data_IF_480761337885
#
_entry.id   IF_480761337885
#
_cell.length_a   1.000
_cell.length_b   1.000
_cell.length_c   1.000
_cell.angle_alpha   90.00
_cell.angle_beta   90.00
_cell.angle_gamma   90.00
#
_symmetry.space_group_name_H-M   'P 1'
#
loop_
_entity.id
_entity.type
_entity.pdbx_description
1 polymer ?
#
# COMPACT_ATOMS: atom_id res chain seq x y z
N UNK A 1 31.21 -0.55 -11.04
CA UNK A 1 29.87 -0.92 -12.04
C UNK A 1 29.74 0.12 -12.63
N UNK A 2 29.15 -0.30 -13.89
CA UNK A 2 28.74 1.02 -14.75
C UNK A 2 27.30 0.79 -14.26
N UNK A 3 26.82 2.36 -14.23
CA UNK A 3 25.52 3.05 -14.62
C UNK A 3 24.56 1.53 -14.94
N UNK A 4 24.49 1.43 -16.28
CA UNK A 4 24.15 0.61 -17.13
C UNK A 4 23.64 -0.96 -16.52
N UNK A 5 24.93 -1.26 -16.14
CA UNK A 5 24.45 -2.76 -15.46
C UNK A 5 23.82 -2.72 -13.94
N UNK A 6 24.07 -1.77 -13.80
CA UNK A 6 23.31 -1.69 -12.29
C UNK A 6 21.92 -1.52 -12.72
N UNK A 7 21.64 -0.56 -13.65
CA UNK A 7 20.29 -0.46 -14.00
C UNK A 7 19.36 -1.54 -14.77
N UNK A 8 20.30 -2.35 -15.26
CA UNK A 8 19.38 -3.57 -16.09
C UNK A 8 19.51 -4.49 -14.47
N UNK A 9 20.55 -4.78 -13.52
CA UNK A 9 19.98 -5.26 -12.41
C UNK A 9 19.13 -5.40 -11.74
N UNK A 10 18.88 -4.02 -11.75
CA UNK A 10 17.42 -3.60 -10.51
C UNK A 10 16.02 -4.05 -11.62
N UNK A 11 16.00 -3.67 -12.87
CA UNK A 11 15.09 -4.02 -13.65
C UNK A 11 15.01 -5.37 -13.61
N UNK A 12 15.76 -6.38 -13.99
CA UNK A 12 15.51 -7.64 -13.52
C UNK A 12 14.87 -8.19 -12.21
N UNK A 13 15.60 -7.68 -11.00
CA UNK A 13 15.11 -7.93 -9.87
C UNK A 13 13.54 -7.53 -9.89
N UNK A 14 13.41 -6.32 -10.32
CA UNK A 14 12.06 -5.94 -10.24
C UNK A 14 10.98 -6.89 -11.15
N UNK A 15 11.34 -7.21 -12.25
CA UNK A 15 10.39 -7.99 -12.85
C UNK A 15 10.35 -9.26 -12.21
N UNK A 16 11.26 -10.12 -11.72
CA UNK A 16 11.30 -11.15 -10.86
C UNK A 16 10.65 -10.91 -9.57
N UNK A 17 10.73 -9.90 -8.83
CA UNK A 17 9.81 -9.37 -7.59
C UNK A 17 8.67 -9.34 -7.62
N UNK A 18 8.23 -8.75 -9.11
CA UNK A 18 6.69 -8.70 -9.41
C UNK A 18 6.37 -9.93 -9.66
N UNK A 19 6.43 -10.80 -10.22
CA UNK A 19 6.56 -11.65 -10.54
C UNK A 19 5.99 -12.92 -8.93
N UNK A 20 7.02 -12.61 -7.77
CA UNK A 20 6.51 -13.24 -6.55
C UNK A 20 4.74 -12.38 -5.91
N UNK A 21 5.33 -11.00 -6.31
CA UNK A 21 3.94 -10.29 -5.63
C UNK A 21 2.55 -10.33 -6.63
N UNK A 22 2.88 -10.55 -7.64
CA UNK A 22 1.69 -10.69 -8.50
C UNK A 22 0.79 -11.88 -7.87
N UNK A 23 1.21 -12.65 -7.64
CA UNK A 23 0.86 -13.99 -6.77
C UNK A 23 -0.11 -13.28 -5.55
N UNK A 24 -0.24 -12.11 -5.49
CA UNK A 24 -0.59 -11.04 -3.79
C UNK A 24 -1.73 -10.30 -4.99
N UNK A 25 -1.56 -10.22 -6.04
CA UNK A 25 -2.16 -9.50 -6.56
C UNK A 25 -3.41 -9.26 -7.26
N UNK A 26 -3.94 -10.80 -7.19
CA UNK A 26 -4.87 -11.04 -8.53
C UNK A 26 -5.89 -11.75 -7.69
N UNK A 27 -5.97 -11.45 -6.61
CA UNK A 27 -6.98 -11.41 -6.00
C UNK A 27 -6.11 -11.05 -4.04
N UNK A 28 -6.65 -9.96 -3.55
CA UNK A 28 -6.17 -9.24 -2.17
C UNK A 28 -6.46 -10.33 -1.59
N UNK A 29 -6.18 -11.52 -1.07
CA UNK A 29 -6.38 -12.10 0.11
C UNK A 29 -7.46 -13.39 -0.12
N UNK A 30 -8.19 -13.14 -1.26
CA UNK A 30 -9.92 -14.21 -1.66
C UNK A 30 -10.73 -12.97 -0.48
N UNK A 31 -10.58 -11.75 -0.54
CA UNK A 31 -11.62 -10.96 0.04
C UNK A 31 -12.10 -10.00 -1.16
N UNK A 32 -13.60 -9.53 -0.57
CA UNK A 32 -14.48 -8.24 -0.93
C UNK A 32 -13.72 -7.23 -1.23
N UNK A 33 -11.70 -7.23 -0.87
CA UNK A 33 -11.41 -5.96 -0.96
C UNK A 33 -10.28 -5.97 -1.65
N UNK A 34 -10.12 -4.46 -2.83
CA UNK A 34 -9.41 -4.03 -3.80
C UNK A 34 -7.67 -4.04 -2.82
N UNK A 35 -6.69 -4.36 -3.35
CA UNK A 35 -5.48 -3.78 -3.32
C UNK A 35 -5.19 -2.51 -2.54
N UNK A 36 -5.75 -1.70 -2.70
CA UNK A 36 -5.72 -0.04 -2.33
C UNK A 36 -7.01 0.11 -0.74
N UNK A 37 -7.79 -1.07 -1.19
CA UNK A 37 -8.17 -0.97 0.23
C UNK A 37 -7.99 -1.49 1.50
N UNK A 38 -7.17 -2.63 1.18
CA UNK A 38 -6.55 -3.45 2.08
C UNK A 38 -5.12 -2.98 2.70
N UNK A 39 -4.47 -2.05 1.45
CA UNK A 39 -3.48 -1.33 2.23
C UNK A 39 -4.10 -0.48 3.34
N UNK A 40 -5.17 0.46 2.64
CA UNK A 40 -5.70 1.27 3.72
C UNK A 40 -5.96 0.67 4.89
N UNK A 41 -6.57 -0.18 5.18
CA UNK A 41 -7.42 -0.76 6.44
C UNK A 41 -6.11 -1.35 7.10
N UNK A 42 -5.23 -1.97 6.67
CA UNK A 42 -3.91 -2.32 6.69
C UNK A 42 -3.03 -1.03 7.85
N UNK A 43 -2.66 0.13 7.23
CA UNK A 43 -2.72 1.27 7.63
C UNK A 43 -3.21 2.16 8.61
N UNK A 44 -4.97 1.94 8.64
CA UNK A 44 -5.67 2.23 9.54
C UNK A 44 -5.92 1.57 11.09
N UNK A 45 -5.42 -0.13 10.76
CA UNK A 45 -4.76 -0.61 11.83
C UNK A 45 -3.74 -0.84 12.45
N UNK A 46 -2.67 -0.76 12.28
CA UNK A 46 -1.36 -0.75 12.86
C UNK A 46 -1.31 0.84 12.95
N UNK A 47 -1.78 1.97 12.75
CA UNK A 47 -1.89 3.86 13.03
C UNK A 47 -3.38 4.24 13.48
N UNK A 48 -3.19 4.02 14.87
CA UNK A 48 -4.68 4.79 15.29
C UNK A 48 -4.68 6.42 15.08
N UNK A 49 -6.16 7.19 14.95
CA UNK A 49 -5.63 8.58 15.00
C UNK A 49 -5.21 9.00 14.40
N UNK A 50 -4.98 8.33 12.66
CA UNK A 50 -4.41 9.04 11.40
C UNK A 50 -5.22 9.95 10.73
N UNK A 51 -4.91 10.44 9.74
CA UNK A 51 -5.74 11.47 9.14
C UNK A 51 -5.82 10.89 7.46
N UNK A 52 -7.09 11.00 6.89
CA UNK A 52 -7.31 11.02 5.45
C UNK A 52 -5.77 11.19 4.58
N UNK A 53 -5.29 12.66 4.54
CA UNK A 53 -3.83 12.90 4.43
C UNK A 53 -2.77 12.13 4.80
N UNK A 54 -2.34 11.37 5.92
CA UNK A 54 -1.33 11.00 6.13
C UNK A 54 -1.00 9.85 5.56
N UNK A 55 -2.45 9.35 5.48
CA UNK A 55 -2.60 7.58 4.98
C UNK A 55 -2.56 7.59 3.54
N UNK A 56 -2.66 8.83 2.32
CA UNK A 56 -2.01 8.88 1.21
C UNK A 56 -1.30 9.73 0.89
N UNK A 57 -0.53 9.97 1.73
CA UNK A 57 1.06 10.40 1.57
C UNK A 57 1.98 8.98 1.77
N UNK A 58 1.68 8.10 3.41
CA UNK A 58 2.02 7.16 3.38
C UNK A 58 1.73 5.48 2.27
N UNK A 59 1.30 5.80 1.87
CA UNK A 59 1.11 4.39 0.57
C UNK A 59 1.01 5.23 -0.51
N UNK A 60 1.92 6.66 -0.59
CA UNK A 60 1.74 7.28 -1.92
C UNK A 60 0.75 6.81 -2.68
N UNK A 61 -0.67 7.55 -2.34
CA UNK A 61 -2.05 7.54 -3.64
C UNK A 61 -2.73 8.90 -3.62
N UNK A 62 -3.21 9.10 -4.68
CA UNK A 62 -3.90 10.13 -5.24
C UNK A 62 -4.39 10.68 -3.82
N UNK A 63 -4.81 11.54 -3.07
CA UNK A 63 -5.71 12.00 -2.22
C UNK A 63 -7.02 11.64 -2.22
N UNK A 64 -7.55 12.32 -3.56
CA UNK A 64 -8.93 11.98 -3.73
C UNK A 64 -9.72 10.63 -3.33
N UNK A 65 -8.89 9.41 -4.41
CA UNK A 65 -8.89 8.42 -4.55
C UNK A 65 -8.90 7.85 -2.75
N UNK A 66 -7.61 8.21 -2.25
CA UNK A 66 -7.60 7.33 -0.54
C UNK A 66 -8.59 7.74 0.58
N UNK A 67 -9.08 9.18 -0.14
CA UNK A 67 -10.66 10.01 0.77
C UNK A 67 -11.96 9.51 0.41
N UNK A 68 -11.98 8.62 -1.13
CA UNK A 68 -13.09 8.12 -1.47
C UNK A 68 -13.40 6.94 -0.50
N UNK A 69 -12.12 6.04 -0.57
CA UNK A 69 -12.13 4.43 0.05
C UNK A 69 -12.61 5.17 0.84
N UNK A 70 -11.88 5.68 2.19
CA UNK A 70 -11.76 6.17 3.73
C UNK A 70 -13.46 6.30 3.58
N UNK A 71 -14.39 7.39 2.61
CA UNK A 71 -15.65 7.88 2.92
C UNK A 71 -16.38 6.03 2.74
N UNK A 72 -16.51 5.71 1.85
CA UNK A 72 -16.80 3.96 1.53
C UNK A 72 -17.10 3.21 2.68
N UNK A 73 -15.65 2.93 3.18
CA UNK A 73 -15.24 2.46 4.60
C UNK A 73 -16.26 3.32 5.76
N UNK A 74 -16.20 4.40 5.98
CA UNK A 74 -16.83 4.84 7.06
C UNK A 74 -18.70 4.85 6.62
N UNK A 75 -19.19 4.97 5.52
CA UNK A 75 -20.50 4.36 5.38
C UNK A 75 -20.83 2.91 5.33
N UNK A 76 -19.93 2.00 5.24
CA UNK A 76 -19.97 0.64 5.85
C UNK A 76 -20.04 0.03 7.09
N UNK A 77 -19.59 1.12 7.82
CA UNK A 77 -19.29 1.04 9.35
C UNK A 77 -18.17 0.59 10.00
N UNK A 78 -17.23 0.41 8.91
CA UNK A 78 -15.87 0.00 9.28
C UNK A 78 -15.08 0.88 9.62
N UNK A 79 -15.02 1.92 9.92
CA UNK A 79 -14.38 3.16 9.95
C UNK A 79 -14.99 4.20 10.91
N UNK A 80 -14.38 5.15 11.88
CA UNK A 80 -15.29 6.51 12.52
C UNK A 80 -14.24 7.37 12.26
N UNK A 81 -15.16 8.69 12.34
CA UNK A 81 -14.27 9.98 12.06
C UNK A 81 -14.70 10.99 13.43
N UNK A 82 -13.41 10.95 14.15
CA UNK A 82 -13.45 11.98 15.92
C UNK A 82 -12.77 13.23 14.77
N UNK A 83 -13.16 14.41 15.26
CA UNK A 83 -12.35 15.77 15.48
C UNK A 83 -11.25 15.33 16.58
N UNK A 84 -9.97 16.36 15.85
CA UNK A 84 -8.97 16.68 16.85
C UNK A 84 -8.99 17.09 17.69
N UNK A 85 -8.74 17.29 19.19
CA UNK A 85 -8.83 17.84 20.19
C UNK A 85 -8.32 19.02 19.79
N UNK A 86 -7.29 19.01 19.00
CA UNK A 86 -6.06 20.05 19.64
C UNK A 86 -6.50 20.83 18.05
N UNK A 87 -7.11 20.62 16.73
CA UNK A 87 -7.11 21.26 15.34
C UNK A 87 -8.67 20.48 15.11
N UNK A 88 -9.76 20.99 15.39
CA UNK A 88 -11.20 20.62 15.30
C UNK A 88 -11.44 20.32 13.63
N UNK A 89 -10.37 21.04 13.14
CA UNK A 89 -10.46 20.82 11.34
C UNK A 89 -10.07 19.71 10.97
N UNK A 90 -9.23 18.99 11.49
CA UNK A 90 -8.72 17.66 11.60
C UNK A 90 -9.63 16.54 11.61
N UNK A 91 -9.68 15.63 11.56
CA UNK A 91 -10.82 14.60 11.41
C UNK A 91 -9.37 12.89 11.38
N UNK A 92 -9.67 12.52 12.47
CA UNK A 92 -9.05 11.34 13.22
C UNK A 92 -9.40 9.96 12.87
N UNK A 93 -9.31 9.32 12.48
CA UNK A 93 -9.79 8.01 11.19
C UNK A 93 -9.27 6.75 12.17
N UNK A 94 -10.57 6.31 13.08
CA UNK A 94 -10.35 4.85 13.70
C UNK A 94 -10.66 3.87 13.19
N UNK A 95 -10.58 2.77 13.11
CA UNK A 95 -11.50 1.34 12.85
C UNK A 95 -13.07 1.29 14.15
N UNK A 96 -13.99 0.79 13.94
CA UNK A 96 -14.72 0.03 14.74
C UNK A 96 -14.43 -1.53 15.19
N UNK A 97 -15.09 -2.02 15.91
CA UNK A 97 -14.52 -3.62 16.29
C UNK A 97 -14.88 -4.29 14.40
N UNK A 98 -16.29 -3.69 13.83
CA UNK A 98 -16.24 -4.74 12.36
C UNK A 98 -15.10 -4.26 11.64
N UNK A 99 -14.62 -2.98 11.80
CA UNK A 99 -13.17 -2.90 11.18
C UNK A 99 -12.25 -3.71 11.57
N UNK A 100 -11.78 -3.64 13.03
CA UNK A 100 -10.73 -4.10 13.25
C UNK A 100 -10.78 -5.76 12.59
N UNK A 101 -12.38 -6.62 12.97
CA UNK A 101 -12.30 -7.60 12.45
C UNK A 101 -11.78 -8.14 11.22
N UNK A 102 -12.31 -7.23 9.99
CA UNK A 102 -11.76 -7.00 8.49
C UNK A 102 -10.20 -6.67 8.71
N UNK A 103 -9.69 -5.84 9.46
CA UNK A 103 -8.01 -5.93 9.57
C UNK A 103 -7.78 -6.93 10.27
N UNK A 104 -8.04 -7.70 10.78
CA UNK A 104 -7.52 -9.09 11.47
C UNK A 104 -7.63 -10.32 10.34
N UNK A 105 -8.37 -10.27 9.59
CA UNK A 105 -8.85 -11.10 8.36
C UNK A 105 -8.02 -11.19 7.46
N UNK A 106 -8.03 -9.95 6.91
CA UNK A 106 -6.52 -9.64 6.22
C UNK A 106 -5.28 -9.50 6.54
N UNK A 107 -4.94 -9.35 7.95
CA UNK A 107 -3.40 -10.17 8.42
C UNK A 107 -3.45 -11.30 8.31
N UNK A 108 -4.29 -12.05 8.58
CA UNK A 108 -4.36 -13.73 8.69
C UNK A 108 -3.83 -14.26 7.13
N UNK A 109 -4.94 -13.79 6.31
CA UNK A 109 -4.76 -14.00 4.74
C UNK A 109 -3.62 -13.51 4.80
N UNK A 110 -3.02 -12.46 4.71
CA UNK A 110 -2.03 -12.19 4.48
C UNK A 110 -0.50 -12.87 4.75
N UNK A 111 -0.34 -13.55 6.20
CA UNK A 111 0.36 -13.75 6.86
C UNK A 111 0.46 -14.94 6.34
N UNK A 112 -0.76 -15.98 6.32
CA UNK A 112 -0.84 -17.30 5.51
C UNK A 112 -0.25 -17.49 3.93
N UNK A 113 -0.49 -16.22 2.79
CA UNK A 113 0.05 -16.75 1.69
C UNK A 113 1.80 -15.88 1.65
N UNK A 114 2.33 -15.05 2.69
CA UNK A 114 3.70 -15.01 2.97
C UNK A 114 4.42 -16.26 3.41
N UNK A 115 3.90 -17.22 4.31
CA UNK A 115 3.93 -18.56 4.96
C UNK A 115 3.95 -19.33 3.33
N UNK A 116 3.48 -19.83 2.90
CA UNK A 116 3.11 -20.40 1.43
C UNK A 116 4.31 -20.26 0.57
N UNK A 117 4.57 -19.11 0.31
CA UNK A 117 5.81 -18.91 -0.68
C UNK A 117 7.16 -19.67 0.33
N UNK A 118 7.14 -19.33 1.90
CA UNK A 118 8.29 -19.65 2.49
C UNK A 118 8.42 -20.99 2.62
N UNK A 119 7.02 -21.69 2.38
CA UNK A 119 7.34 -23.66 2.14
C UNK A 119 8.48 -24.11 1.58
N UNK A 120 9.14 -23.27 0.34
CA UNK A 120 9.64 -23.99 -0.69
C UNK A 120 11.55 -23.58 -0.48
N UNK A 121 11.43 -22.50 0.82
CA UNK A 121 12.51 -21.67 1.63
C UNK A 121 13.42 -22.47 2.60
N UNK A 122 14.24 -23.45 2.87
CA UNK A 122 14.50 -24.01 3.78
C UNK A 122 14.97 -22.99 4.58
N UNK A 123 14.55 -23.31 5.99
CA UNK A 123 14.63 -22.29 7.19
C UNK A 123 15.85 -21.58 7.47
N UNK A 124 17.05 -22.52 6.88
CA UNK A 124 18.47 -21.80 6.83
C UNK A 124 19.05 -20.74 6.42
N UNK A 125 17.64 -20.35 4.79
CA UNK A 125 18.00 -19.19 4.44
C UNK A 125 16.63 -18.28 4.95
N UNK A 126 15.90 -18.39 5.83
CA UNK A 126 15.11 -17.37 6.65
C UNK A 126 16.02 -15.82 6.50
N UNK A 127 16.70 -15.77 7.51
CA UNK A 127 17.38 -15.17 7.73
C UNK A 127 18.80 -14.34 7.18
N UNK A 128 19.07 -14.82 5.81
CA UNK A 128 19.26 -14.19 4.78
C UNK A 128 18.38 -13.80 4.23
N UNK A 129 17.13 -14.48 3.79
CA UNK A 129 16.25 -13.39 2.57
C UNK A 129 15.84 -12.50 3.54
N UNK A 130 15.76 -12.45 4.76
CA UNK A 130 15.02 -11.31 5.40
C UNK A 130 16.60 -9.98 5.58
N UNK A 131 17.79 -10.07 5.87
CA UNK A 131 18.41 -9.49 5.83
C UNK A 131 18.64 -8.49 4.02
N UNK A 132 18.49 -9.63 3.23
CA UNK A 132 18.55 -8.74 1.68
C UNK A 132 17.73 -7.93 1.97
N UNK A 133 16.14 -8.06 2.17
CA UNK A 133 15.05 -7.18 2.29
C UNK A 133 15.57 -6.12 3.11
N UNK A 134 15.77 -5.92 4.31
CA UNK A 134 16.37 -5.22 5.00
C UNK A 134 17.19 -3.94 4.36
N UNK A 135 18.07 -4.90 3.33
CA UNK A 135 19.15 -4.01 3.07
C UNK A 135 18.71 -2.87 1.96
N UNK A 136 17.87 -3.40 0.98
CA UNK A 136 17.59 -2.98 -0.04
C UNK A 136 16.26 -1.79 0.84
N UNK A 137 15.69 -2.27 1.46
CA UNK A 137 14.60 -1.28 2.60
C UNK A 137 15.70 0.04 2.90
N UNK A 138 16.27 -0.15 3.28
CA UNK A 138 17.83 0.55 4.02
C UNK A 138 17.99 1.55 3.01
N UNK A 139 18.63 1.29 1.93
CA UNK A 139 19.14 1.73 0.85
C UNK A 139 18.21 3.05 0.08
N UNK A 140 16.91 2.59 -0.29
CA UNK A 140 15.60 3.25 -0.56
C UNK A 140 15.11 4.71 0.33
N UNK A 141 15.06 3.78 2.06
CA UNK A 141 14.78 4.85 2.72
C UNK A 141 15.93 6.04 2.65
N UNK A 142 17.37 5.32 3.04
CA UNK A 142 18.11 6.55 3.16
C UNK A 142 18.52 7.90 2.01
N UNK A 143 17.42 7.02 0.59
CA UNK A 143 17.56 8.03 -0.64
C UNK A 143 16.79 8.10 -1.06
N UNK A 144 15.75 8.96 -0.54
CA UNK A 144 14.05 8.77 -0.57
C UNK A 144 14.30 9.54 -1.88
N UNK A 145 13.54 8.56 -2.99
CA UNK A 145 12.73 8.97 -4.10
C UNK A 145 12.31 10.14 -4.51
N UNK A 146 12.65 10.82 -5.43
CA UNK A 146 12.40 12.38 -5.49
C UNK A 146 10.66 11.83 -6.61
N UNK A 147 9.54 12.12 -6.18
CA UNK A 147 8.31 11.44 -7.15
C UNK A 147 8.73 12.21 -8.22
N UNK A 148 8.28 11.65 -9.17
CA UNK A 148 8.05 11.87 -10.55
C UNK A 148 6.57 12.54 -10.53
N UNK A 149 6.77 14.10 -10.86
CA UNK A 149 5.75 14.43 -11.20
C UNK A 149 4.66 13.89 -12.15
N UNK A 150 4.12 13.45 -11.88
CA UNK A 150 3.04 12.89 -12.91
C UNK A 150 2.47 13.81 -13.57
N UNK A 151 2.65 14.31 -15.28
CA UNK A 151 2.35 15.30 -15.95
C UNK A 151 1.04 15.12 -16.03
N UNK A 152 0.06 16.34 -15.31
CA UNK A 152 -1.60 16.46 -15.39
C UNK A 152 -1.48 17.20 -16.87
N UNK A 153 -0.87 16.82 -18.45
CA UNK A 153 -1.28 17.08 -19.35
C UNK A 153 -1.96 16.35 -20.50
N UNK A 154 -2.09 14.78 -20.17
CA UNK A 154 -2.56 13.74 -20.60
C UNK A 154 -3.98 13.54 -20.58
N UNK A 155 -4.88 15.09 -19.89
CA UNK A 155 -6.71 14.75 -19.81
C UNK A 155 -6.94 15.36 -20.98
N UNK A 156 -6.66 16.63 -21.49
CA UNK A 156 -6.98 17.71 -21.71
C UNK A 156 -7.16 17.34 -24.09
N UNK A 157 -7.35 16.47 -23.90
CA UNK A 157 -6.97 16.09 -25.74
C UNK A 157 -8.64 15.12 -25.99
N UNK A 158 -9.43 14.95 -25.54
CA UNK A 158 -10.60 14.76 -26.05
C UNK A 158 -11.90 15.59 -25.72
N UNK A 159 -12.45 16.74 -26.66
CA UNK A 159 -13.04 17.93 -26.84
C UNK A 159 -12.95 18.87 -27.86
N UNK A 160 -12.51 18.09 -29.09
CA UNK A 160 -12.99 18.96 -30.61
C UNK A 160 -13.97 18.22 -31.05
N UNK A 161 -14.85 19.61 -31.29
CA UNK A 161 -15.74 19.13 -32.44
C UNK A 161 -16.28 18.28 -32.98
N UNK A 162 -17.67 18.18 -33.19
CA UNK A 162 -18.83 17.90 -34.08
C UNK A 162 -19.70 18.85 -34.19
N UNK A 163 -19.85 19.66 -35.75
CA UNK A 163 -20.76 20.26 -36.04
C UNK A 163 -22.13 19.83 -36.06
#
# INVERSE_FOLDING_TARGET
MQPAETIASIRKFNRFYAQILGVFDRYALHTNYSLAQARILGELGRRKGCTANSIARQLDMDRSYAARIINQFAQQGLLKKTADTSDCRKKLLYLTDSGEQVFHELEIKSNEKVRLQLQNIPPGKWTELQKAMQSIESVFTAFPQQKLKRNEDDENDGKSDNP
#
